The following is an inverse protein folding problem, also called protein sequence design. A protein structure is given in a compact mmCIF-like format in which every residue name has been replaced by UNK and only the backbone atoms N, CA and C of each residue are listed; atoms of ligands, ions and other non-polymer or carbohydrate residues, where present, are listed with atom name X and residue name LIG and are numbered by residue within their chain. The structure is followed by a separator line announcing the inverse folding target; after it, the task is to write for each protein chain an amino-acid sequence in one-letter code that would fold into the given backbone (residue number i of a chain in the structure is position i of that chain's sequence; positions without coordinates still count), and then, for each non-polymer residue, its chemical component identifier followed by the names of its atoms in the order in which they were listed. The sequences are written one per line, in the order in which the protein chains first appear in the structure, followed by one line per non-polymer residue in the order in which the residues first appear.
data_IF_306485190446
#
_entry.id   IF_306485190446
#
_cell.length_a   1.000
_cell.length_b   1.000
_cell.length_c   1.000
_cell.angle_alpha   90.00
_cell.angle_beta   90.00
_cell.angle_gamma   90.00
#
_symmetry.space_group_name_H-M   'P 1'
#
loop_
_entity.id
_entity.type
_entity.pdbx_description
1 polymer ?
#
# COMPACT_ATOMS: atom_id res chain seq x y z
N UNK A 1 -10.05 -65.49 -47.47
CA UNK A 1 -9.02 -64.64 -47.24
C UNK A 1 -9.62 -63.19 -46.93
N UNK A 2 -9.84 -62.33 -46.11
CA UNK A 2 -9.05 -61.58 -45.05
C UNK A 2 -8.93 -60.10 -46.06
N UNK A 3 -9.80 -59.33 -45.39
CA UNK A 3 -9.97 -58.29 -44.87
C UNK A 3 -9.12 -56.87 -45.21
N UNK A 4 -9.52 -56.20 -44.96
CA UNK A 4 -9.03 -54.84 -44.36
C UNK A 4 -9.38 -53.61 -44.74
N UNK A 5 -10.25 -52.80 -45.38
CA UNK A 5 -10.27 -51.57 -44.22
C UNK A 5 -9.03 -50.25 -44.30
N UNK A 6 -8.58 -49.82 -45.04
CA UNK A 6 -7.90 -48.56 -44.88
C UNK A 6 -8.65 -47.11 -45.11
N UNK A 7 -9.25 -46.64 -43.91
CA UNK A 7 -10.40 -45.42 -43.92
C UNK A 7 -8.89 -44.65 -43.56
N UNK A 8 -9.02 -43.52 -44.87
CA UNK A 8 -8.37 -42.50 -44.29
C UNK A 8 -8.75 -41.77 -42.88
N UNK A 9 -8.08 -41.18 -41.93
CA UNK A 9 -8.48 -40.02 -41.61
C UNK A 9 -7.48 -39.19 -41.13
N UNK A 10 -7.38 -38.66 -42.69
CA UNK A 10 -5.74 -37.64 -42.46
C UNK A 10 -6.83 -36.54 -42.86
N UNK A 11 -7.85 -36.10 -43.21
CA UNK A 11 -8.38 -35.26 -43.14
C UNK A 11 -9.25 -34.41 -41.67
N UNK A 12 -9.90 -35.39 -40.70
CA UNK A 12 -10.17 -35.29 -39.26
C UNK A 12 -9.11 -34.63 -38.30
N UNK A 13 -8.33 -34.99 -38.55
CA UNK A 13 -6.78 -34.88 -37.48
C UNK A 13 -6.36 -33.08 -37.98
N UNK A 14 -6.09 -32.70 -38.88
CA UNK A 14 -5.47 -31.91 -39.27
C UNK A 14 -6.78 -30.51 -38.95
N UNK A 15 -8.26 -30.88 -38.99
CA UNK A 15 -9.16 -30.16 -38.65
C UNK A 15 -9.35 -29.66 -37.14
N UNK A 16 -8.81 -31.01 -36.26
CA UNK A 16 -9.28 -31.28 -34.98
C UNK A 16 -7.53 -30.04 -34.55
N UNK A 17 -6.27 -30.24 -35.03
CA UNK A 17 -5.39 -29.73 -34.53
C UNK A 17 -5.16 -28.01 -34.95
N UNK A 18 -6.27 -27.74 -35.74
CA UNK A 18 -6.56 -26.17 -36.42
C UNK A 18 -7.49 -25.93 -35.44
N UNK A 19 -8.22 -26.84 -34.82
CA UNK A 19 -9.70 -26.26 -33.82
C UNK A 19 -8.97 -26.15 -32.29
N UNK A 20 -7.84 -27.59 -32.28
CA UNK A 20 -7.00 -26.94 -31.16
C UNK A 20 -6.28 -25.99 -30.74
N UNK A 21 -5.74 -25.65 -32.32
CA UNK A 21 -4.84 -24.51 -32.02
C UNK A 21 -5.37 -22.87 -32.01
N UNK A 22 -6.76 -23.18 -32.71
CA UNK A 22 -7.60 -21.70 -32.73
C UNK A 22 -8.67 -22.03 -31.11
N UNK A 23 -8.85 -22.85 -30.49
CA UNK A 23 -8.96 -22.89 -29.19
C UNK A 23 -7.42 -22.37 -27.71
N UNK A 24 -6.93 -23.18 -28.35
CA UNK A 24 -5.98 -22.74 -26.86
C UNK A 24 -5.21 -21.28 -27.58
N UNK A 25 -5.20 -20.56 -29.13
CA UNK A 25 -5.14 -19.30 -28.85
C UNK A 25 -6.46 -18.45 -28.19
N UNK A 26 -7.87 -18.74 -27.99
CA UNK A 26 -8.96 -18.61 -27.74
C UNK A 26 -8.46 -18.57 -26.27
N UNK A 27 -8.29 -19.45 -25.57
CA UNK A 27 -7.93 -19.73 -24.47
C UNK A 27 -7.19 -18.56 -23.13
N UNK A 28 -5.90 -18.74 -24.42
CA UNK A 28 -5.14 -17.48 -23.71
C UNK A 28 -5.47 -16.41 -23.86
N UNK A 29 -6.42 -16.20 -24.75
CA UNK A 29 -6.77 -14.53 -25.08
C UNK A 29 -8.32 -14.53 -24.13
N UNK A 30 -8.79 -15.21 -23.18
CA UNK A 30 -9.91 -15.42 -22.07
C UNK A 30 -9.46 -15.30 -20.67
N UNK A 31 -8.27 -15.28 -20.30
CA UNK A 31 -7.79 -15.07 -18.96
C UNK A 31 -7.61 -13.71 -18.60
N UNK A 32 -7.97 -12.82 -19.96
CA UNK A 32 -7.48 -11.18 -19.40
C UNK A 32 -9.07 -10.63 -19.40
N UNK A 33 -9.38 -11.34 -17.64
CA UNK A 33 -10.43 -10.76 -17.55
C UNK A 33 -10.52 -9.35 -17.83
N UNK A 34 -11.42 -8.37 -18.14
CA UNK A 34 -11.72 -7.18 -18.37
C UNK A 34 -12.05 -6.29 -17.50
N UNK A 35 -10.74 -5.68 -16.89
CA UNK A 35 -11.36 -4.82 -15.89
C UNK A 35 -11.28 -3.66 -16.31
N UNK A 36 -12.81 -3.30 -15.70
CA UNK A 36 -13.70 -1.74 -16.17
C UNK A 36 -12.57 -0.76 -16.26
N UNK A 37 -11.98 -0.35 -17.41
CA UNK A 37 -10.67 0.63 -17.38
C UNK A 37 -11.78 2.37 -16.92
N UNK A 38 -12.07 2.14 -15.64
CA UNK A 38 -12.23 3.19 -15.16
C UNK A 38 -11.33 4.26 -15.52
N UNK A 39 -11.35 5.35 -15.75
CA UNK A 39 -10.18 6.17 -16.48
C UNK A 39 -9.80 6.97 -15.05
N UNK A 40 -9.03 6.17 -14.64
CA UNK A 40 -8.14 6.98 -13.36
C UNK A 40 -6.72 6.69 -13.54
N UNK A 41 -6.15 7.39 -14.58
CA UNK A 41 -4.79 6.79 -15.26
C UNK A 41 -4.84 8.80 -14.75
N UNK A 42 -4.37 9.22 -13.67
CA UNK A 42 -3.39 10.34 -13.07
C UNK A 42 -3.39 10.02 -11.89
N UNK A 43 -2.65 8.81 -10.71
CA UNK A 43 -2.11 9.07 -10.15
C UNK A 43 -0.86 7.82 -10.27
N UNK A 44 -0.22 7.53 -8.61
CA UNK A 44 0.84 6.52 -8.74
C UNK A 44 0.30 5.33 -9.09
N UNK A 45 1.03 4.16 -9.52
CA UNK A 45 0.54 2.95 -9.67
C UNK A 45 1.88 2.24 -8.31
N UNK A 46 1.10 1.75 -7.18
CA UNK A 46 1.30 0.93 -6.22
C UNK A 46 1.68 -0.40 -5.91
N UNK A 47 2.94 -1.27 -6.45
CA UNK A 47 2.56 -2.09 -6.42
C UNK A 47 3.77 -3.16 -5.55
N UNK A 48 3.02 -3.89 -4.94
CA UNK A 48 3.97 -4.82 -3.67
C UNK A 48 4.74 -6.06 -4.52
N UNK A 49 6.33 -5.30 -5.04
CA UNK A 49 6.88 -5.85 -5.94
C UNK A 49 7.43 -7.02 -5.29
N UNK A 50 7.52 -7.69 -3.88
CA UNK A 50 8.31 -8.18 -3.59
C UNK A 50 7.86 -9.53 -3.40
N UNK A 51 9.24 -10.78 -2.86
CA UNK A 51 8.36 -12.27 -3.13
C UNK A 51 7.97 -11.85 -1.24
N UNK A 52 6.87 -12.37 -1.43
CA UNK A 52 5.49 -12.41 0.21
C UNK A 52 6.56 -13.37 1.10
N UNK A 53 6.47 -12.77 2.40
CA UNK A 53 7.69 -13.37 3.84
C UNK A 53 6.84 -14.86 3.75
N UNK A 54 7.44 -15.76 3.57
CA UNK A 54 7.07 -17.05 3.90
C UNK A 54 6.89 -17.66 4.95
N UNK A 55 7.61 -17.36 6.16
CA UNK A 55 7.67 -17.47 7.42
C UNK A 55 6.46 -16.63 8.57
N UNK A 56 5.99 -15.96 7.89
CA UNK A 56 5.16 -15.13 8.72
C UNK A 56 3.23 -15.84 8.72
N UNK A 57 2.34 -15.73 9.53
CA UNK A 57 1.60 -16.50 9.60
C UNK A 57 0.49 -15.79 8.72
N UNK A 58 -0.40 -16.78 8.09
CA UNK A 58 -1.55 -16.49 7.04
C UNK A 58 -2.51 -16.56 7.15
N UNK A 59 -2.96 -16.53 8.98
CA UNK A 59 -4.20 -16.21 9.33
C UNK A 59 -4.15 -14.56 9.61
N UNK A 60 -5.36 -13.93 9.42
CA UNK A 60 -4.87 -12.73 9.82
C UNK A 60 -4.81 -12.08 11.72
N UNK A 61 -5.48 -13.49 12.38
CA UNK A 61 -5.56 -13.53 13.81
C UNK A 61 -4.67 -13.85 14.33
N UNK A 62 -3.80 -14.87 13.93
CA UNK A 62 -2.51 -15.54 14.24
C UNK A 62 -1.42 -14.80 13.54
N UNK A 63 -1.37 -13.27 12.29
CA UNK A 63 -0.52 -12.46 12.34
C UNK A 63 -0.64 -10.86 13.48
N UNK A 64 -1.83 -11.07 13.67
CA UNK A 64 -2.29 -10.17 14.84
C UNK A 64 -1.32 -10.28 16.14
N UNK A 65 -1.50 -11.96 16.59
CA UNK A 65 -0.86 -12.17 17.39
C UNK A 65 0.22 -11.91 17.68
N UNK A 66 1.35 -12.66 15.94
CA UNK A 66 2.66 -12.74 16.06
C UNK A 66 3.47 -11.30 15.67
N UNK A 67 2.49 -10.33 15.53
CA UNK A 67 3.00 -8.80 15.61
C UNK A 67 2.51 -7.83 16.68
N UNK A 68 2.10 -8.66 17.26
CA UNK A 68 1.66 -7.73 18.79
C UNK A 68 0.77 -6.69 18.13
N UNK A 69 -0.39 -6.62 17.26
CA UNK A 69 -1.00 -6.02 17.30
C UNK A 69 -2.58 -6.43 16.99
N UNK A 70 -2.98 -6.55 18.38
CA UNK A 70 -4.27 -7.53 18.72
C UNK A 70 -5.48 -6.68 17.91
N UNK A 71 -5.64 -5.23 17.49
CA UNK A 71 -6.79 -4.86 16.99
C UNK A 71 -6.77 -5.06 15.69
N UNK A 72 -5.43 -5.64 14.73
CA UNK A 72 -5.37 -6.01 13.65
C UNK A 72 -6.54 -6.51 12.36
N UNK A 73 -7.21 -7.98 13.37
CA UNK A 73 -8.72 -8.43 12.62
C UNK A 73 -9.40 -7.76 12.54
N UNK A 74 -10.19 -6.05 13.36
CA UNK A 74 -11.26 -5.38 13.52
C UNK A 74 -10.41 -4.01 12.31
N UNK A 75 -9.34 -3.37 12.36
CA UNK A 75 -9.04 -2.99 11.29
C UNK A 75 -9.51 -3.89 10.32
N UNK A 76 -9.08 -4.65 9.09
CA UNK A 76 -9.09 -5.83 8.73
C UNK A 76 -10.51 -5.39 7.84
N UNK A 77 -11.52 -6.27 9.32
CA UNK A 77 -12.93 -6.15 9.10
C UNK A 77 -13.52 -4.65 8.65
N UNK A 78 -13.42 -3.74 8.96
CA UNK A 78 -13.47 -2.43 8.48
C UNK A 78 -12.97 -2.24 7.55
N UNK A 79 -11.85 -2.05 7.22
CA UNK A 79 -10.93 -1.94 5.66
C UNK A 79 -12.13 -2.93 4.69
N UNK A 80 -12.32 -4.04 4.86
CA UNK A 80 -12.63 -4.65 4.04
C UNK A 80 -14.03 -4.55 3.70
N UNK A 81 -15.07 -3.98 4.81
CA UNK A 81 -16.45 -3.05 5.05
C UNK A 81 -16.62 -2.33 4.03
N UNK A 82 -15.13 -1.37 3.83
CA UNK A 82 -15.53 -0.23 3.54
C UNK A 82 -15.33 -0.44 2.40
N UNK A 83 -13.77 -1.35 1.73
CA UNK A 83 -14.09 -1.84 0.08
C UNK A 83 -15.04 -1.93 -0.45
N UNK A 84 -15.85 -2.75 0.19
CA UNK A 84 -17.05 -3.60 -0.44
C UNK A 84 -18.02 -2.35 -0.65
N UNK A 85 -18.58 -1.30 -0.01
CA UNK A 85 -19.33 -0.11 0.57
C UNK A 85 -19.13 0.96 0.38
N UNK A 86 -18.86 1.82 -1.60
CA UNK A 86 -18.21 2.97 -1.52
C UNK A 86 -18.39 3.97 -0.51
N UNK A 87 -19.98 4.13 0.10
CA UNK A 87 -20.52 5.37 0.86
C UNK A 87 -20.18 4.91 1.96
N UNK A 88 -19.88 3.62 2.60
CA UNK A 88 -19.14 3.41 3.80
C UNK A 88 -18.36 4.68 4.71
N UNK A 89 -18.49 5.12 5.43
CA UNK A 89 -17.11 5.38 6.04
C UNK A 89 -17.05 5.40 7.79
N UNK A 90 -16.62 3.61 8.03
CA UNK A 90 -16.47 3.36 9.05
C UNK A 90 -15.04 3.76 8.94
N UNK A 91 -14.60 4.21 10.45
CA UNK A 91 -13.38 4.81 10.86
C UNK A 91 -12.78 3.18 12.24
N UNK A 92 -11.31 3.25 12.77
CA UNK A 92 -11.00 2.45 13.74
C UNK A 92 -11.31 2.39 15.01
N UNK A 93 -12.70 3.61 15.23
CA UNK A 93 -13.10 3.43 16.73
C UNK A 93 -14.76 2.66 16.71
N UNK A 94 -15.12 2.89 15.36
CA UNK A 94 -16.35 1.91 14.46
C UNK A 94 -16.27 0.63 15.06
N UNK A 95 -17.30 -0.46 15.38
CA UNK A 95 -17.84 -1.80 16.13
C UNK A 95 -17.36 -2.86 14.40
N UNK A 96 -16.31 -3.55 14.77
CA UNK A 96 -16.29 -3.96 13.31
C UNK A 96 -17.93 -4.76 13.00
N UNK A 97 -17.88 -4.81 11.46
CA UNK A 97 -18.90 -5.27 10.79
C UNK A 97 -18.54 -6.83 11.33
N UNK A 98 -20.01 -7.20 12.33
CA UNK A 98 -20.21 -8.74 12.14
C UNK A 98 -20.68 -10.14 10.74
N UNK A 99 -20.89 -9.17 9.73
CA UNK A 99 -21.28 -9.93 8.67
C UNK A 99 -19.77 -10.28 7.91
N UNK A 100 -18.70 -9.58 8.02
CA UNK A 100 -17.54 -10.12 7.23
C UNK A 100 -16.45 -11.31 8.67
N UNK A 101 -16.58 -12.24 8.03
CA UNK A 101 -15.34 -13.16 8.28
C UNK A 101 -14.33 -13.19 7.80
N UNK A 102 -13.17 -12.96 7.93
CA UNK A 102 -11.55 -13.25 7.49
C UNK A 102 -11.24 -14.50 7.70
N UNK A 103 -11.65 -15.20 7.25
CA UNK A 103 -11.17 -16.80 6.84
C UNK A 103 -10.18 -16.84 5.83
N UNK A 104 -9.90 -16.23 5.32
CA UNK A 104 -9.21 -16.44 3.70
C UNK A 104 -7.55 -16.15 4.10
N UNK A 105 -6.97 -16.71 3.55
CA UNK A 105 -5.09 -16.32 3.87
C UNK A 105 -4.48 -14.97 3.51
N UNK A 106 -4.02 -14.27 4.54
CA UNK A 106 -3.04 -13.21 4.03
C UNK A 106 -1.83 -13.13 3.55
N UNK A 107 -1.43 -12.69 2.90
CA UNK A 107 0.06 -12.31 2.61
C UNK A 107 0.90 -11.51 2.71
N UNK A 108 1.95 -11.18 3.89
CA UNK A 108 2.66 -10.02 4.17
C UNK A 108 3.97 -10.27 3.01
N UNK A 109 4.12 -8.54 3.14
CA UNK A 109 5.13 -8.11 1.58
C UNK A 109 6.23 -7.20 2.81
N UNK A 110 7.35 -7.32 2.53
CA UNK A 110 8.80 -6.35 2.89
C UNK A 110 8.91 -5.08 2.74
N UNK A 111 8.31 -4.49 1.61
CA UNK A 111 8.31 -3.08 0.62
C UNK A 111 7.10 -3.32 -0.25
N UNK A 112 6.11 -2.14 -0.78
CA UNK A 112 5.98 -1.97 -1.86
C UNK A 112 6.41 -0.85 -2.77
N UNK A 113 6.51 -0.75 -4.16
CA UNK A 113 7.02 -0.22 -4.68
C UNK A 113 6.17 1.10 -5.47
N UNK A 114 6.11 2.43 -5.18
CA UNK A 114 5.06 3.02 -5.93
C UNK A 114 5.75 3.65 -7.52
N UNK A 115 5.02 3.53 -8.34
CA UNK A 115 5.88 3.82 -9.58
C UNK A 115 4.54 5.22 -9.93
N UNK A 116 5.48 6.47 -10.12
CA UNK A 116 4.78 8.29 -10.76
C UNK A 116 5.73 8.60 -11.57
N UNK A 117 4.43 9.40 -12.59
CA UNK A 117 5.16 10.25 -13.66
C UNK A 117 4.91 11.40 -13.14
N UNK A 118 6.53 12.15 -13.55
CA UNK A 118 7.57 13.12 -13.22
C UNK A 118 7.39 13.71 -14.08
N UNK A 119 7.35 14.56 -14.77
CA UNK A 119 7.56 15.39 -16.12
C UNK A 119 8.44 16.07 -16.42
N UNK A 120 8.75 16.73 -15.32
CA UNK A 120 9.93 17.61 -14.75
C UNK A 120 11.06 17.24 -14.80
N UNK A 121 11.31 15.53 -14.40
CA UNK A 121 12.71 14.96 -14.09
C UNK A 121 12.71 13.71 -15.10
N UNK A 122 13.50 14.14 -16.10
CA UNK A 122 13.78 13.99 -17.42
C UNK A 122 14.47 12.46 -17.36
N UNK A 123 15.00 11.89 -15.86
CA UNK A 123 14.91 10.88 -15.46
C UNK A 123 14.45 9.60 -15.35
N UNK A 124 14.36 8.92 -16.85
CA UNK A 124 13.74 7.81 -17.31
C UNK A 124 12.70 7.35 -18.18
N UNK A 125 12.71 6.25 -18.83
CA UNK A 125 11.74 6.51 -19.83
C UNK A 125 10.72 6.69 -19.75
N UNK A 126 10.63 7.88 -20.36
CA UNK A 126 9.33 8.68 -20.51
C UNK A 126 9.00 9.48 -19.36
N UNK A 127 9.59 10.07 -18.27
CA UNK A 127 9.63 10.60 -16.92
C UNK A 127 8.87 9.87 -15.61
N UNK A 128 8.74 8.13 -15.80
CA UNK A 128 8.20 7.92 -15.07
C UNK A 128 9.36 7.01 -14.02
N UNK A 129 9.17 7.52 -13.01
CA UNK A 129 9.59 7.30 -11.28
C UNK A 129 9.68 6.21 -10.37
N UNK A 130 10.37 5.70 -9.83
CA UNK A 130 10.22 4.52 -8.95
C UNK A 130 10.10 4.63 -7.57
N UNK A 131 9.77 4.65 -7.05
CA UNK A 131 10.34 4.47 -5.49
C UNK A 131 10.28 3.45 -4.83
N UNK A 132 10.74 2.85 -3.64
CA UNK A 132 10.56 1.33 -2.80
C UNK A 132 10.35 2.21 -1.25
N UNK A 133 8.55 2.19 -0.73
CA UNK A 133 8.37 2.11 0.36
C UNK A 133 8.45 1.16 1.57
N UNK A 134 9.72 1.17 2.12
CA UNK A 134 9.73 0.03 3.36
C UNK A 134 8.93 -0.35 4.78
N UNK A 135 8.99 -1.58 4.98
CA UNK A 135 8.67 -2.35 6.54
C UNK A 135 8.90 -3.53 6.56
N UNK A 136 10.49 -3.06 6.74
CA UNK A 136 11.72 -4.06 7.31
C UNK A 136 11.80 -4.19 9.24
N UNK A 137 11.70 -5.10 9.79
CA UNK A 137 11.63 -5.49 10.99
C UNK A 137 13.11 -5.15 11.17
N UNK A 138 14.28 -5.69 10.53
CA UNK A 138 15.10 -5.56 10.01
C UNK A 138 15.91 -4.93 8.77
N UNK A 139 16.69 -4.41 9.25
CA UNK A 139 17.27 -3.47 7.88
C UNK A 139 18.48 -3.22 7.96
N UNK A 140 19.60 -3.78 6.78
CA UNK A 140 20.74 -3.98 6.92
C UNK A 140 21.31 -4.68 7.92
N UNK A 141 20.83 -6.16 8.63
CA UNK A 141 21.37 -6.49 9.98
C UNK A 141 20.94 -5.53 11.47
N UNK A 142 20.77 -4.40 11.07
CA UNK A 142 20.17 -3.50 11.91
C UNK A 142 18.59 -3.26 12.72
N UNK A 143 18.26 -1.87 13.28
CA UNK A 143 17.07 -1.87 13.57
C UNK A 143 16.11 -1.56 12.48
N UNK A 144 15.12 -2.05 12.86
CA UNK A 144 13.54 -1.60 12.31
C UNK A 144 13.77 -0.57 11.23
N UNK A 145 12.85 -0.63 9.98
CA UNK A 145 12.51 0.59 9.83
C UNK A 145 11.67 0.62 8.69
N UNK A 146 10.54 1.74 9.07
CA UNK A 146 8.89 2.20 8.52
C UNK A 146 9.07 3.33 7.98
N UNK A 147 8.93 2.87 6.40
CA UNK A 147 9.05 4.23 6.05
C UNK A 147 7.62 5.22 6.00
N UNK A 148 7.94 6.81 5.86
CA UNK A 148 6.81 7.15 5.45
C UNK A 148 6.33 7.60 4.48
N UNK A 149 4.63 7.55 4.00
CA UNK A 149 4.08 8.07 3.12
C UNK A 149 2.59 8.91 3.11
N UNK A 150 2.80 9.57 1.81
CA UNK A 150 1.68 10.65 1.45
C UNK A 150 0.72 9.57 1.46
N UNK A 151 -0.50 9.66 1.42
CA UNK A 151 -1.45 9.11 1.16
C UNK A 151 -2.74 10.20 0.99
N UNK A 152 -3.21 9.84 -0.32
CA UNK A 152 -4.33 11.02 -0.74
C UNK A 152 -6.00 11.14 0.24
N UNK A 153 -5.86 11.99 0.77
CA UNK A 153 -7.02 12.78 1.49
C UNK A 153 -8.21 13.58 0.57
N UNK A 154 -7.69 14.45 0.42
CA UNK A 154 -8.83 15.12 -1.22
C UNK A 154 -7.96 15.39 -2.30
N UNK A 155 -8.27 15.11 -3.50
CA UNK A 155 -7.58 15.59 -5.04
C UNK A 155 -8.09 16.77 -5.31
N UNK A 156 -9.30 17.26 -4.47
CA UNK A 156 -9.38 18.80 -4.80
C UNK A 156 -8.50 19.66 -4.46
N UNK A 157 -8.23 19.68 -3.46
CA UNK A 157 -7.10 20.12 -2.87
C UNK A 157 -5.85 20.51 -2.98
N UNK A 158 -5.33 21.53 -2.89
CA UNK A 158 -3.64 21.37 -3.15
C UNK A 158 -2.56 20.96 -2.29
N UNK A 159 -1.50 20.41 -2.69
CA UNK A 159 -0.22 20.54 -1.58
C UNK A 159 -0.75 19.30 -0.63
N UNK A 160 -0.18 19.85 0.57
CA UNK A 160 -0.44 18.70 1.55
C UNK A 160 -2.04 18.90 1.80
N UNK A 161 -2.90 20.00 1.75
CA UNK A 161 -4.19 19.87 2.57
C UNK A 161 -4.85 18.79 1.81
N UNK A 162 -4.93 18.50 0.42
CA UNK A 162 -5.01 17.44 -0.01
C UNK A 162 -4.51 15.56 0.10
N UNK A 163 -3.85 15.73 1.47
CA UNK A 163 -2.51 14.48 1.99
C UNK A 163 -2.74 14.22 3.12
N UNK A 164 -2.77 12.84 3.54
CA UNK A 164 -2.39 12.66 4.67
C UNK A 164 -0.88 12.08 4.76
N UNK A 165 -0.09 11.92 6.03
CA UNK A 165 1.45 11.71 6.42
C UNK A 165 1.00 10.51 7.03
N UNK A 166 1.34 9.29 7.26
CA UNK A 166 1.76 7.86 7.85
C UNK A 166 2.63 7.78 7.86
N UNK A 167 3.41 6.43 9.10
CA UNK A 167 4.25 5.58 8.87
C UNK A 167 3.51 4.30 8.39
N UNK A 168 4.49 3.77 7.65
CA UNK A 168 3.95 2.31 7.23
C UNK A 168 4.63 1.40 8.10
N UNK A 169 3.65 0.41 8.64
CA UNK A 169 3.93 -0.44 9.63
C UNK A 169 3.94 -1.87 8.87
N UNK A 170 3.34 -2.14 7.75
CA UNK A 170 2.60 -3.36 7.67
C UNK A 170 2.02 -3.17 6.25
N UNK A 171 3.01 -4.44 5.44
CA UNK A 171 1.98 -4.23 3.88
C UNK A 171 1.77 -5.48 3.96
N UNK A 172 0.81 -5.89 3.64
CA UNK A 172 -0.32 -7.22 3.39
C UNK A 172 -1.35 -6.90 2.16
N UNK A 173 -1.47 -8.21 2.27
CA UNK A 173 -2.60 -8.81 1.17
C UNK A 173 -3.60 -9.67 1.59
N UNK A 174 -5.20 -8.98 1.57
CA UNK A 174 -6.61 -9.61 2.25
C UNK A 174 -7.11 -10.43 0.99
N UNK A 175 -7.04 -11.71 0.98
CA UNK A 175 -7.79 -12.62 0.12
C UNK A 175 -9.44 -12.71 1.18
N UNK A 176 -10.54 -12.16 -0.06
CA UNK A 176 -11.82 -12.16 0.81
C UNK A 176 -12.40 -12.63 -0.45
N UNK A 177 -13.43 -13.41 -0.56
CA UNK A 177 -14.48 -14.30 -1.39
C UNK A 177 -13.65 -13.94 -2.98
N UNK A 178 -12.65 -14.73 -2.92
CA UNK A 178 -11.63 -14.71 -4.30
C UNK A 178 -10.93 -13.49 -5.16
N UNK A 179 -11.23 -12.19 -4.50
CA UNK A 179 -10.80 -10.99 -4.48
C UNK A 179 -9.33 -10.73 -3.47
N UNK A 180 -8.57 -9.74 -4.31
CA UNK A 180 -7.45 -10.10 -3.03
C UNK A 180 -7.01 -8.69 -2.87
N UNK A 181 -7.29 -7.99 -1.98
CA UNK A 181 -6.97 -6.60 -1.41
C UNK A 181 -5.60 -6.18 -1.05
N UNK A 182 -4.68 -5.28 -1.52
CA UNK A 182 -3.45 -4.92 -1.57
C UNK A 182 -3.75 -3.84 -0.85
N UNK A 183 -3.21 -4.13 0.72
CA UNK A 183 -3.39 -3.06 1.93
C UNK A 183 -1.74 -2.52 2.61
N UNK A 184 -1.91 -1.38 3.26
CA UNK A 184 -1.01 -1.11 4.31
C UNK A 184 -1.53 -0.69 5.81
N UNK A 185 -0.85 -1.31 6.56
CA UNK A 185 -1.36 -0.49 8.16
C UNK A 185 -0.16 0.44 8.09
N UNK A 186 -1.08 1.18 8.49
CA UNK A 186 -0.27 2.49 9.00
C UNK A 186 -0.73 3.29 10.43
N UNK A 187 0.20 3.93 10.50
CA UNK A 187 0.01 4.72 12.23
C UNK A 187 0.24 6.58 11.12
N UNK A 188 -0.88 7.36 11.86
CA UNK A 188 -1.38 8.63 11.09
C UNK A 188 -0.57 9.52 12.17
N UNK A 189 -0.58 10.70 11.31
CA UNK A 189 0.11 11.95 11.24
C UNK A 189 -0.82 12.90 11.51
N UNK A 190 -1.81 13.85 12.21
CA UNK A 190 -2.42 14.98 12.53
C UNK A 190 -1.98 16.31 12.14
N UNK A 191 -2.41 17.34 11.26
CA UNK A 191 -1.67 18.52 11.30
C UNK A 191 -1.80 18.86 12.55
N UNK A 192 -0.60 20.25 12.72
CA UNK A 192 -0.99 20.98 13.79
C UNK A 192 -0.83 22.41 12.70
N UNK A 193 -2.46 22.70 13.07
CA UNK A 193 -2.92 23.67 12.50
C UNK A 193 -3.39 23.82 11.02
N UNK A 194 -3.75 24.78 10.25
CA UNK A 194 -4.37 24.77 8.55
C UNK A 194 -3.69 25.33 7.92
N UNK A 195 -2.74 25.98 8.27
CA UNK A 195 -1.67 26.17 7.29
C UNK A 195 -0.11 26.10 7.65
N UNK A 196 0.40 25.87 6.61
CA UNK A 196 2.12 25.78 6.93
C UNK A 196 2.73 26.88 8.01
N UNK A 197 3.89 26.27 8.62
CA UNK A 197 4.20 27.00 9.79
C UNK A 197 4.71 28.45 8.81
N UNK A 198 4.91 29.76 9.82
CA UNK A 198 5.07 30.81 8.98
C UNK A 198 6.66 31.05 8.61
N UNK A 199 7.31 30.55 9.32
CA UNK A 199 9.02 30.81 9.62
C UNK A 199 9.36 29.80 8.22
N UNK A 200 9.24 28.19 8.58
CA UNK A 200 9.42 27.87 7.48
C UNK A 200 8.96 27.31 6.44
N UNK A 201 7.83 27.61 6.19
CA UNK A 201 6.76 27.37 5.27
C UNK A 201 6.75 25.79 4.98
N UNK A 202 7.09 25.16 5.77
CA UNK A 202 6.35 23.83 6.33
C UNK A 202 5.18 22.80 6.82
N UNK A 203 4.38 22.55 6.43
CA UNK A 203 3.44 22.11 7.45
C UNK A 203 4.30 21.40 8.32
N UNK A 204 3.42 21.35 9.79
CA UNK A 204 3.85 20.62 11.00
C UNK A 204 2.61 19.38 11.20
N UNK A 205 3.02 18.48 11.44
CA UNK A 205 2.43 17.19 12.12
C UNK A 205 2.59 16.87 13.51
N UNK A 206 1.87 16.10 14.14
CA UNK A 206 1.64 15.32 15.11
C UNK A 206 1.68 13.58 14.72
N UNK A 207 2.07 12.82 15.80
CA UNK A 207 1.64 11.21 16.13
C UNK A 207 -0.29 11.21 16.32
N UNK A 208 -0.30 10.95 15.04
CA UNK A 208 -2.24 10.28 15.80
C UNK A 208 -2.01 9.66 17.13
N UNK A 209 -2.78 9.78 18.19
CA UNK A 209 -2.81 9.23 19.24
C UNK A 209 -4.40 9.04 19.40
N UNK A 210 -4.43 6.88 20.07
CA UNK A 210 -5.51 6.80 20.77
C UNK A 210 -5.49 7.29 22.13
N UNK A 211 -6.84 7.25 22.83
CA UNK A 211 -7.10 7.70 24.38
C UNK A 211 -5.65 7.36 24.94
N UNK A 212 -5.46 5.84 25.06
CA UNK A 212 -4.36 5.19 25.22
C UNK A 212 -2.95 5.84 25.40
N UNK A 213 -2.92 6.57 24.19
CA UNK A 213 -1.64 7.20 24.33
C UNK A 213 -0.56 6.21 23.03
N UNK A 214 -1.44 5.19 22.59
CA UNK A 214 -1.27 3.95 21.30
C UNK A 214 -0.90 4.80 20.10
N UNK A 215 -0.11 4.60 19.16
CA UNK A 215 -1.02 5.28 17.85
C UNK A 215 -1.70 4.85 17.25
N UNK A 216 -2.82 6.01 16.19
CA UNK A 216 -3.76 5.41 15.86
C UNK A 216 -3.11 4.95 14.63
N UNK A 217 -4.09 3.22 14.30
CA UNK A 217 -3.83 3.00 13.19
C UNK A 217 -5.18 2.66 12.30
N UNK A 218 -4.75 2.76 10.93
CA UNK A 218 -6.08 2.29 9.83
C UNK A 218 -5.19 1.24 9.05
N UNK A 219 -5.77 0.14 8.45
CA UNK A 219 -5.69 -0.22 6.82
C UNK A 219 -6.28 0.55 6.06
N UNK A 220 -5.21 1.41 5.11
CA UNK A 220 -5.66 1.30 4.04
C UNK A 220 -5.39 0.83 2.75
N UNK A 221 -6.30 0.90 1.28
CA UNK A 221 -5.97 0.47 0.40
C UNK A 221 -4.70 1.13 -0.68
N UNK A 222 -3.90 -0.02 -1.04
CA UNK A 222 -2.63 0.74 -1.80
C UNK A 222 -2.52 1.68 -2.42
N UNK A 223 -3.66 1.55 -3.43
CA UNK A 223 -3.79 2.76 -3.99
C UNK A 223 -3.99 4.33 -3.44
N UNK A 224 -4.32 4.50 -2.43
CA UNK A 224 -4.22 5.35 -1.57
C UNK A 224 -2.83 6.14 -1.45
N UNK A 225 -2.12 5.26 -1.18
CA UNK A 225 -0.62 5.83 -1.23
C UNK A 225 0.13 6.17 -2.50
N UNK A 226 0.24 7.83 -2.07
CA UNK A 226 0.51 8.68 -3.19
C UNK A 226 2.67 8.19 -3.45
N UNK A 227 3.13 8.24 -2.50
CA UNK A 227 4.53 7.88 -2.91
C UNK A 227 5.48 8.05 -1.32
N UNK A 228 6.48 8.30 -0.81
CA UNK A 228 7.12 8.54 0.12
C UNK A 228 7.12 9.83 0.59
N UNK A 229 6.60 9.89 2.22
CA UNK A 229 7.22 11.20 2.84
C UNK A 229 8.17 11.37 3.50
N UNK A 230 8.71 12.31 4.16
CA UNK A 230 10.18 12.33 4.70
C UNK A 230 9.71 13.76 5.85
N UNK A 231 9.64 12.71 6.77
CA UNK A 231 9.26 13.54 8.32
C UNK A 231 10.74 14.12 8.89
N UNK A 232 10.49 15.45 9.21
CA UNK A 232 11.82 16.10 10.14
C UNK A 232 11.26 16.57 11.38
N UNK A 233 12.13 15.63 12.32
CA UNK A 233 11.47 16.08 13.85
C UNK A 233 11.74 17.72 14.12
N UNK A 234 10.85 17.94 15.21
CA UNK A 234 10.81 19.78 15.16
C UNK A 234 11.56 19.44 16.74
N UNK A 235 12.88 19.86 16.70
CA UNK A 235 13.93 20.04 18.31
C UNK A 235 12.93 21.17 18.99
N UNK A 236 13.14 20.59 20.48
CA UNK A 236 12.90 21.58 21.15
C UNK A 236 13.73 21.93 21.90
N UNK A 237 14.11 22.32 23.23
CA UNK A 237 15.11 23.13 24.19
C UNK A 237 15.84 21.30 24.74
N UNK A 238 15.57 20.36 24.92
CA UNK A 238 16.27 18.78 25.03
C UNK A 238 17.03 18.44 24.37
N UNK A 239 18.54 18.49 24.69
CA UNK A 239 19.11 17.57 24.22
C UNK A 239 19.03 16.25 23.85
N UNK A 240 19.28 15.96 22.72
CA UNK A 240 19.06 14.26 22.22
C UNK A 240 20.09 13.32 22.70
N UNK A 241 19.40 12.05 23.11
CA UNK A 241 20.26 11.51 24.21
C UNK A 241 21.02 11.06 23.22
N UNK A 242 22.61 10.65 23.48
CA UNK A 242 23.82 10.18 23.00
C UNK A 242 23.49 8.11 21.91
N UNK A 243 22.49 7.76 22.71
CA UNK A 243 22.59 6.68 22.31
C UNK A 243 21.30 6.91 21.15
N UNK A 244 20.60 7.78 21.10
CA UNK A 244 19.20 7.78 19.89
C UNK A 244 19.94 7.04 18.47
N UNK A 245 19.17 6.90 17.91
CA UNK A 245 19.38 5.79 16.85
C UNK A 245 18.53 6.34 15.71
N UNK A 246 18.78 6.18 14.48
CA UNK A 246 18.33 7.07 13.13
C UNK A 246 16.70 6.25 13.27
N UNK A 247 16.70 5.20 13.70
CA UNK A 247 15.36 4.36 13.64
C UNK A 247 14.41 4.78 14.81
N UNK A 248 14.87 5.55 16.00
CA UNK A 248 14.09 6.32 16.93
C UNK A 248 13.82 7.66 16.50
N UNK A 249 13.54 7.85 15.50
CA UNK A 249 13.56 9.37 15.26
C UNK A 249 12.41 9.36 15.04
N UNK A 250 11.66 8.47 14.75
CA UNK A 250 10.01 9.06 14.28
C UNK A 250 9.57 8.47 15.85
N UNK A 251 9.97 8.07 16.45
CA UNK A 251 9.49 8.22 17.80
C UNK A 251 9.88 8.92 18.74
N UNK A 252 11.09 9.63 18.77
CA UNK A 252 11.80 10.33 19.44
C UNK A 252 11.17 12.35 19.91
N UNK A 253 10.34 12.91 18.56
CA UNK A 253 9.93 13.86 18.59
C UNK A 253 8.20 13.78 18.75
N UNK A 254 7.66 14.88 19.81
CA UNK A 254 6.32 15.15 19.48
C UNK A 254 5.27 15.98 18.13
N UNK A 255 6.69 16.21 17.40
CA UNK A 255 6.01 16.82 15.81
C UNK A 255 6.88 16.65 14.76
N UNK A 256 6.87 17.17 13.76
CA UNK A 256 7.65 16.89 12.52
C UNK A 256 6.90 17.98 11.51
N UNK A 257 8.02 18.09 10.98
CA UNK A 257 7.65 19.11 10.03
C UNK A 257 7.94 17.92 8.64
N UNK A 258 6.79 18.16 8.02
CA UNK A 258 6.94 17.94 6.47
C UNK A 258 7.62 18.16 5.70
N UNK A 259 8.96 17.81 4.85
CA UNK A 259 9.46 17.78 4.48
C UNK A 259 9.33 18.19 2.82
N UNK A 260 8.75 19.15 1.93
CA UNK A 260 8.70 19.21 0.54
C UNK A 260 9.99 19.46 0.17
N UNK A 261 11.10 19.69 0.72
CA UNK A 261 12.22 20.22 -0.20
C UNK A 261 12.85 18.56 -0.10
N UNK A 262 12.71 17.81 0.41
CA UNK A 262 13.51 16.35 0.04
C UNK A 262 13.68 15.72 -1.19
N UNK A 263 12.91 15.78 -2.28
CA UNK A 263 13.11 16.29 -3.49
C UNK A 263 12.19 16.95 -4.32
N UNK A 264 12.87 16.95 -5.50
CA UNK A 264 12.01 17.86 -6.27
C UNK A 264 10.08 17.42 -6.52
N UNK A 265 9.86 16.06 -6.40
CA UNK A 265 8.63 15.70 -6.36
C UNK A 265 7.22 16.10 -4.86
N UNK A 266 8.50 15.70 -4.04
CA UNK A 266 8.08 16.22 -2.62
C UNK A 266 7.49 17.36 -2.65
N UNK A 267 7.81 18.48 -3.60
CA UNK A 267 7.78 19.84 -3.74
C UNK A 267 6.65 20.22 -4.66
N UNK A 268 6.80 19.10 -5.87
CA UNK A 268 5.32 19.58 -6.43
C UNK A 268 4.47 18.93 -5.95
N UNK A 269 4.37 17.70 -4.92
CA UNK A 269 3.13 17.10 -4.29
C UNK A 269 2.58 17.58 -2.87
N UNK A 270 3.51 18.29 -2.08
CA UNK A 270 3.45 18.78 -0.81
C UNK A 270 3.72 20.39 -0.65
N UNK A 271 3.57 21.09 -1.63
CA UNK A 271 3.51 22.52 -2.00
C UNK A 271 2.93 23.12 -0.72
#
# INVERSE_FOLDING_TARGET
MKNSDDNEPESEDLELDHLMRAVTKKTTRRREGEVHRNKRACGPLLRAHLLRLARLPRSIHALAEHLHIPNLPALATIFIHNQLNPNATLDAHDPPPANISLTGPVSVFPSATATFYAPSDFSGISGMHRERIRTAASWRSGPSRYDCVFAEKDHTLPGFRGLHAARVRLFLSINFRGAVYPCALVEWFTPIGETPDDLTGLWMVEPDLEPDGTPSRELIHLDTVVRGAHLVGVYGSTLLPRGLQFSDSLDAFKAFYVNKYADHHAHEVAF
#
